data_IF_522253315894
#
_entry.id   IF_522253315894
#
_cell.length_a   1.000
_cell.length_b   1.000
_cell.length_c   1.000
_cell.angle_alpha   90.00
_cell.angle_beta   90.00
_cell.angle_gamma   90.00
#
_symmetry.space_group_name_H-M   'P 1'
#
loop_
_entity.id
_entity.type
_entity.pdbx_description
1 polymer ?
#
# COMPACT_ATOMS: atom_id res chain seq x y z
N UNK A 1 7.03 -5.51 -30.93
CA UNK A 1 6.85 -4.90 -29.61
C UNK A 1 5.11 -4.51 -30.20
N UNK A 2 4.47 -4.90 -29.54
CA UNK A 2 2.64 -4.10 -29.57
C UNK A 2 3.34 -2.78 -28.83
N UNK A 3 3.16 -1.97 -29.33
CA UNK A 3 3.43 -0.44 -28.33
C UNK A 3 1.67 -0.34 -27.87
N UNK A 4 1.94 -0.14 -26.79
CA UNK A 4 0.70 0.02 -25.91
C UNK A 4 0.67 1.35 -26.27
N UNK A 5 -0.85 1.97 -26.13
CA UNK A 5 -0.78 3.44 -26.17
C UNK A 5 -0.24 4.09 -24.81
N UNK A 6 0.15 5.02 -25.00
CA UNK A 6 0.77 6.12 -23.36
C UNK A 6 -0.37 5.78 -22.47
N UNK A 7 -0.22 6.15 -21.40
CA UNK A 7 -1.06 6.36 -20.09
C UNK A 7 -0.89 8.21 -19.89
N UNK A 8 -1.84 9.10 -19.82
CA UNK A 8 -1.44 10.04 -19.02
C UNK A 8 -1.68 9.47 -17.34
N UNK A 9 -0.41 10.09 -16.45
CA UNK A 9 -0.29 9.83 -14.96
C UNK A 9 -0.18 10.53 -14.22
N UNK A 10 -0.93 10.89 -13.38
CA UNK A 10 -0.34 12.06 -11.98
C UNK A 10 -0.07 11.32 -10.85
N UNK A 11 1.22 11.73 -10.57
CA UNK A 11 1.58 11.39 -9.40
C UNK A 11 1.46 12.69 -8.25
N UNK A 12 0.71 12.35 -7.36
CA UNK A 12 0.12 12.48 -6.02
C UNK A 12 1.52 12.90 -4.91
N UNK A 13 1.87 14.24 -4.31
CA UNK A 13 2.95 14.16 -3.08
C UNK A 13 2.00 15.29 -2.15
N UNK A 14 1.56 14.73 -1.04
CA UNK A 14 0.71 14.91 -0.20
C UNK A 14 1.93 15.58 1.01
N UNK A 15 3.11 15.65 0.57
CA UNK A 15 4.06 16.29 1.80
C UNK A 15 4.14 16.52 3.07
N UNK A 16 3.29 15.47 3.17
CA UNK A 16 2.95 14.80 4.76
C UNK A 16 4.12 14.53 6.10
N UNK A 17 4.54 15.66 6.92
CA UNK A 17 5.70 15.39 8.24
C UNK A 17 5.41 14.02 8.48
N UNK A 18 6.60 13.13 8.52
CA UNK A 18 7.19 11.94 8.79
C UNK A 18 6.27 11.84 10.44
N UNK A 19 6.62 12.53 11.16
CA UNK A 19 6.82 12.63 12.46
C UNK A 19 4.92 12.35 12.93
N UNK A 20 3.96 13.44 12.03
CA UNK A 20 2.70 13.59 11.82
C UNK A 20 2.00 12.59 11.11
N UNK A 21 2.20 11.66 10.21
CA UNK A 21 2.03 10.64 9.19
C UNK A 21 1.04 9.46 9.95
N UNK A 22 1.34 9.19 11.50
CA UNK A 22 1.08 8.23 11.96
C UNK A 22 0.10 8.68 13.11
N UNK A 23 -0.13 9.91 13.81
CA UNK A 23 -0.92 10.40 14.44
C UNK A 23 -2.68 10.12 14.34
N UNK A 24 -3.20 9.82 15.13
CA UNK A 24 -4.72 9.57 14.98
C UNK A 24 -5.08 10.89 14.39
N UNK A 25 -4.96 12.14 15.44
CA UNK A 25 -5.86 13.27 15.20
C UNK A 25 -4.98 14.02 13.76
N UNK A 26 -3.86 13.58 13.11
CA UNK A 26 -3.64 13.87 11.48
C UNK A 26 -4.06 13.02 10.55
N UNK A 27 -4.64 11.64 10.92
CA UNK A 27 -5.18 10.67 9.71
C UNK A 27 -6.44 11.29 8.76
N UNK A 28 -7.83 11.66 9.20
CA UNK A 28 -8.28 12.53 8.44
C UNK A 28 -8.04 14.02 7.49
N UNK A 29 -6.65 14.24 8.19
CA UNK A 29 -6.24 15.97 7.22
C UNK A 29 -5.77 15.36 6.43
N UNK A 30 -5.14 14.16 6.42
CA UNK A 30 -3.68 13.22 5.75
C UNK A 30 -5.26 13.13 4.28
N UNK A 31 -5.88 12.44 4.76
CA UNK A 31 -7.07 11.97 3.57
C UNK A 31 -7.65 13.41 2.82
N UNK A 32 -7.78 14.65 3.75
CA UNK A 32 -8.57 15.54 2.76
C UNK A 32 -7.25 15.61 1.93
N UNK A 33 -6.02 15.71 2.35
CA UNK A 33 -5.09 16.17 1.25
C UNK A 33 -4.51 15.77 0.52
N UNK A 34 -4.77 14.19 0.00
CA UNK A 34 -4.62 13.57 -0.59
C UNK A 34 -5.92 13.59 -1.84
N UNK A 35 -6.98 13.55 -1.24
CA UNK A 35 -8.26 14.02 -2.01
C UNK A 35 -8.40 15.33 -2.66
N UNK A 36 -7.93 16.18 -2.01
CA UNK A 36 -8.06 17.54 -2.69
C UNK A 36 -7.18 17.34 -3.89
N UNK A 37 -5.91 17.22 -3.68
CA UNK A 37 -4.46 17.09 -4.63
C UNK A 37 -5.26 16.24 -6.29
N UNK A 38 -5.88 15.06 -5.65
CA UNK A 38 -6.18 14.50 -6.60
C UNK A 38 -7.71 14.92 -7.35
N UNK A 39 -8.08 16.13 -6.91
CA UNK A 39 -9.45 16.82 -7.39
C UNK A 39 -9.17 17.16 -9.06
N UNK A 40 -8.25 17.78 -9.08
CA UNK A 40 -8.32 18.25 -10.84
C UNK A 40 -7.35 16.92 -11.82
N UNK A 41 -7.05 15.87 -10.89
CA UNK A 41 -6.54 15.18 -11.48
C UNK A 41 -6.94 13.66 -12.22
N UNK A 42 -8.73 13.64 -11.79
CA UNK A 42 -9.74 12.56 -12.19
C UNK A 42 -9.60 13.11 -13.52
N UNK A 43 -9.86 12.03 -14.52
CA UNK A 43 -9.61 11.59 -16.01
C UNK A 43 -8.31 11.59 -16.57
N UNK A 44 -7.44 11.43 -15.80
CA UNK A 44 -6.03 10.65 -15.98
C UNK A 44 -6.35 9.37 -16.17
N UNK A 45 -5.80 8.61 -17.02
CA UNK A 45 -5.58 7.29 -16.96
C UNK A 45 -4.93 6.64 -15.66
N UNK A 46 -4.29 7.12 -14.66
CA UNK A 46 -3.74 6.84 -14.44
C UNK A 46 -2.91 7.81 -12.91
N UNK A 47 -3.85 8.10 -11.60
CA UNK A 47 -3.44 8.46 -10.60
C UNK A 47 -2.67 7.57 -9.88
N UNK A 48 -1.60 7.58 -9.45
CA UNK A 48 -0.54 7.47 -7.86
C UNK A 48 -0.24 8.20 -6.80
N UNK A 49 -0.86 7.74 -5.69
CA UNK A 49 -0.56 7.93 -4.39
C UNK A 49 0.57 7.48 -3.81
N UNK A 50 1.18 8.01 -2.95
CA UNK A 50 2.81 7.25 -2.54
C UNK A 50 2.73 5.91 -1.15
N UNK A 51 3.53 5.60 -0.62
CA UNK A 51 3.70 4.43 0.24
C UNK A 51 3.37 5.54 1.14
N UNK A 52 1.96 4.58 1.92
CA UNK A 52 1.79 4.93 3.06
C UNK A 52 0.87 5.94 3.23
N UNK A 53 0.53 6.42 1.98
CA UNK A 53 -0.36 7.81 1.56
C UNK A 53 -1.83 7.82 2.69
N UNK A 54 -2.13 6.54 2.62
CA UNK A 54 -3.43 6.09 3.96
C UNK A 54 -2.44 5.70 4.83
N UNK A 55 -2.73 6.55 5.85
CA UNK A 55 -2.17 5.41 7.64
C UNK A 55 -3.00 5.13 8.36
N UNK A 56 -3.92 4.34 7.66
CA UNK A 56 -4.84 3.85 8.29
C UNK A 56 -4.74 2.58 7.75
N UNK A 57 -5.43 1.25 8.51
CA UNK A 57 -5.96 0.04 7.61
C UNK A 57 -7.30 0.12 6.80
N UNK A 58 -7.40 -0.62 6.00
CA UNK A 58 -8.52 -1.05 4.85
C UNK A 58 -9.72 -0.99 5.38
N UNK A 59 -9.94 -1.40 6.71
CA UNK A 59 -10.68 -2.05 7.65
C UNK A 59 -11.65 -0.85 8.01
N UNK A 60 -10.73 0.28 8.61
CA UNK A 60 -11.79 0.88 9.13
C UNK A 60 -11.78 2.60 8.67
N UNK A 61 -11.58 2.49 7.01
CA UNK A 61 -12.05 3.71 5.80
C UNK A 61 -12.61 3.20 5.15
N UNK A 62 -13.11 1.84 5.09
CA UNK A 62 -14.07 1.51 3.64
C UNK A 62 -15.13 2.58 3.39
N UNK A 63 -15.64 3.53 4.00
CA UNK A 63 -16.74 4.01 3.25
C UNK A 63 -15.45 5.25 2.04
N UNK A 64 -14.74 5.64 2.67
CA UNK A 64 -13.61 6.34 2.13
C UNK A 64 -12.87 6.03 0.84
N UNK A 65 -12.15 4.37 0.89
CA UNK A 65 -11.95 3.89 0.01
C UNK A 65 -13.04 3.75 -1.08
N UNK A 66 -14.20 3.38 -0.47
CA UNK A 66 -15.76 2.84 -1.81
C UNK A 66 -16.12 4.30 -2.47
N UNK A 67 -15.78 5.61 -1.88
CA UNK A 67 -16.09 7.29 -2.29
C UNK A 67 -14.80 7.07 -3.33
N UNK A 68 -13.88 7.29 -3.28
CA UNK A 68 -12.08 7.25 -4.16
C UNK A 68 -12.84 6.27 -5.39
N UNK A 69 -12.61 4.98 -5.06
CA UNK A 69 -13.44 4.02 -6.43
C UNK A 69 -14.04 4.18 -7.29
N UNK A 70 -15.60 4.73 -6.91
CA UNK A 70 -16.18 5.32 -7.50
C UNK A 70 -16.41 6.45 -8.15
N UNK A 71 -15.17 7.22 -7.58
CA UNK A 71 -14.33 8.58 -8.23
C UNK A 71 -13.97 8.32 -9.28
N UNK A 72 -13.39 7.20 -9.16
CA UNK A 72 -12.39 6.60 -10.35
C UNK A 72 -12.81 5.79 -11.92
N UNK A 73 -13.80 5.25 -11.35
CA UNK A 73 -14.70 4.98 -11.84
C UNK A 73 -14.93 5.40 -12.83
N UNK A 74 -16.30 6.50 -12.52
CA UNK A 74 -16.87 7.64 -12.98
C UNK A 74 -16.21 8.45 -14.13
N UNK A 75 -15.15 8.73 -13.69
CA UNK A 75 -14.03 9.18 -14.47
C UNK A 75 -12.85 9.08 -15.27
N UNK A 76 -12.85 7.48 -15.21
CA UNK A 76 -11.97 6.51 -16.20
C UNK A 76 -10.45 6.43 -15.84
N UNK A 77 -10.30 6.88 -14.46
CA UNK A 77 -8.92 6.70 -14.18
C UNK A 77 -8.85 5.59 -13.26
N UNK A 78 -7.65 4.77 -12.96
CA UNK A 78 -7.46 4.11 -12.26
C UNK A 78 -6.59 4.85 -10.98
N UNK A 79 -6.73 4.01 -9.89
CA UNK A 79 -6.23 4.92 -8.52
C UNK A 79 -5.37 3.92 -7.81
N UNK A 80 -4.09 4.17 -7.55
CA UNK A 80 -3.26 3.55 -6.84
C UNK A 80 -2.50 3.97 -6.14
N UNK A 81 -2.25 3.37 -4.61
CA UNK A 81 -2.17 3.93 -3.39
C UNK A 81 -1.23 2.78 -2.52
N UNK A 82 -0.67 3.09 -1.90
CA UNK A 82 -0.09 2.54 -0.60
C UNK A 82 -1.43 2.73 0.88
N UNK A 83 -1.22 1.73 1.67
CA UNK A 83 -2.06 1.40 2.33
C UNK A 83 -1.59 0.29 3.16
N UNK A 84 -1.67 0.23 4.58
CA UNK A 84 -1.72 -0.76 5.36
C UNK A 84 -2.78 -1.42 5.05
N UNK A 85 -2.51 -3.26 5.15
CA UNK A 85 -3.48 -4.27 4.83
C UNK A 85 -3.59 -5.05 6.07
N UNK A 86 -4.84 -5.14 6.87
CA UNK A 86 -4.98 -6.33 7.70
C UNK A 86 -5.37 -7.59 6.92
N UNK A 87 -5.05 -8.18 6.64
CA UNK A 87 -5.90 -9.68 6.27
C UNK A 87 -6.48 -10.68 7.20
N UNK A 88 -7.84 -10.07 7.30
CA UNK A 88 -8.91 -10.85 8.01
C UNK A 88 -8.74 -12.55 7.85
N UNK A 89 -9.00 -12.65 6.39
CA UNK A 89 -9.20 -14.08 5.87
C UNK A 89 -8.07 -15.16 6.10
N UNK A 90 -6.81 -14.66 6.26
CA UNK A 90 -5.57 -15.14 6.34
C UNK A 90 -5.13 -15.01 7.91
N UNK A 91 -4.95 -14.03 8.53
CA UNK A 91 -5.25 -13.87 10.11
C UNK A 91 -6.13 -15.07 11.15
N UNK A 92 -7.48 -15.09 10.88
CA UNK A 92 -8.24 -16.27 10.99
C UNK A 92 -7.68 -17.86 10.81
N UNK A 93 -6.64 -18.06 9.73
CA UNK A 93 -6.00 -19.28 9.91
C UNK A 93 -4.55 -19.47 10.36
N UNK A 94 -4.00 -17.85 10.27
CA UNK A 94 -2.51 -17.62 11.06
C UNK A 94 -2.67 -17.38 12.58
N UNK A 95 -2.19 -17.36 13.71
CA UNK A 95 -1.73 -16.17 14.58
C UNK A 95 -0.40 -16.00 14.46
N UNK A 96 0.32 -15.08 14.90
CA UNK A 96 -0.68 -13.76 15.13
C UNK A 96 -1.19 -13.34 13.72
N UNK A 97 -2.13 -12.30 14.04
CA UNK A 97 -2.57 -11.72 13.11
C UNK A 97 -1.82 -10.89 11.37
N UNK A 98 -1.94 -11.05 10.59
CA UNK A 98 -1.30 -10.78 9.40
C UNK A 98 -1.83 -9.03 9.03
N UNK A 99 -0.72 -8.34 9.33
CA UNK A 99 -0.91 -7.15 8.62
C UNK A 99 0.40 -6.84 7.55
N UNK A 100 -0.17 -5.56 6.12
CA UNK A 100 1.08 -5.97 5.37
C UNK A 100 0.81 -4.47 5.09
N UNK A 101 2.14 -3.89 4.37
CA UNK A 101 2.24 -2.80 3.42
C UNK A 101 2.22 -3.10 2.08
N UNK A 102 1.45 -2.49 1.71
CA UNK A 102 0.72 -2.74 0.75
C UNK A 102 0.47 -1.30 -0.55
N UNK A 103 0.25 -2.08 -2.03
CA UNK A 103 -0.28 -0.75 -3.35
C UNK A 103 -1.41 -1.63 -3.45
N UNK A 104 -2.26 -0.90 -3.25
CA UNK A 104 -3.65 -1.34 -3.99
C UNK A 104 -3.71 -0.90 -5.36
N UNK A 105 -4.44 -0.82 -6.40
CA UNK A 105 -4.87 -0.66 -7.21
C UNK A 105 -6.55 -0.78 -7.27
N UNK A 106 -7.17 -0.06 -7.96
CA UNK A 106 -8.95 0.38 -7.71
C UNK A 106 -8.95 1.33 -8.81
N UNK A 107 -10.54 1.33 -9.11
CA UNK A 107 -11.46 1.93 -10.01
C UNK A 107 -11.46 1.76 -11.13
N UNK A 108 -11.06 2.55 -12.64
CA UNK A 108 -11.66 2.20 -14.12
C UNK A 108 -10.56 1.40 -14.17
N UNK A 109 -11.06 -0.01 -14.76
CA UNK A 109 -9.96 -1.34 -15.21
C UNK A 109 -8.94 -1.38 -14.28
N UNK A 110 -9.01 -1.36 -13.17
CA UNK A 110 -7.89 -1.13 -12.43
C UNK A 110 -8.15 -2.54 -10.85
N UNK A 111 -7.18 -3.28 -10.80
CA UNK A 111 -7.78 -4.35 -9.57
C UNK A 111 -5.74 -3.91 -9.44
N UNK A 112 -6.00 -5.18 -8.46
CA UNK A 112 -4.88 -5.85 -7.69
C UNK A 112 -4.32 -5.27 -5.97
N UNK A 113 -3.70 -6.05 -5.50
CA UNK A 113 -3.14 -5.77 -4.22
C UNK A 113 -1.17 -6.46 -4.16
N UNK A 114 -0.89 -5.47 -3.88
CA UNK A 114 0.60 -5.70 -3.77
C UNK A 114 0.84 -5.94 -2.28
N UNK A 115 1.41 -6.68 -2.06
CA UNK A 115 2.13 -7.38 -0.30
C UNK A 115 3.31 -6.84 -0.32
N UNK A 116 4.10 -6.29 0.44
CA UNK A 116 5.43 -5.94 0.73
C UNK A 116 6.24 -7.19 0.67
N UNK A 117 7.46 -7.43 -0.20
CA UNK A 117 7.97 -8.93 0.29
C UNK A 117 9.27 -8.77 1.12
N UNK A 118 10.26 -7.40 0.96
CA UNK A 118 11.35 -6.89 1.52
C UNK A 118 11.29 -5.96 2.79
N UNK A 119 10.63 -6.28 3.61
CA UNK A 119 10.59 -5.90 4.90
C UNK A 119 11.80 -5.26 5.47
N UNK A 120 12.15 -3.44 6.44
CA UNK A 120 12.93 -3.28 6.63
C UNK A 120 13.25 -3.71 8.02
N UNK A 121 14.56 -4.17 8.08
CA UNK A 121 15.17 -5.02 9.77
C UNK A 121 14.36 -3.23 10.47
N UNK A 122 13.66 -3.86 11.63
CA UNK A 122 13.80 -2.41 12.85
C UNK A 122 13.02 -1.54 12.45
N UNK A 123 12.65 -1.24 11.27
CA UNK A 123 11.34 -0.45 10.62
C UNK A 123 10.21 -0.94 10.61
N UNK A 124 9.93 -2.38 10.04
CA UNK A 124 9.03 -3.12 10.01
C UNK A 124 9.22 -4.25 10.51
N UNK A 125 9.83 -4.67 10.86
CA UNK A 125 9.76 -6.14 11.95
C UNK A 125 11.11 -6.58 12.26
N UNK A 126 11.20 -6.58 13.64
CA UNK A 126 12.03 -6.70 14.38
C UNK A 126 12.38 -8.64 14.28
N UNK A 127 13.88 -8.27 14.10
CA UNK A 127 14.87 -9.40 13.58
C UNK A 127 15.11 -10.13 15.31
N UNK A 128 14.99 -11.71 15.08
CA UNK A 128 14.76 -12.24 16.09
C UNK A 128 14.26 -12.08 17.26
N UNK A 129 12.27 -11.30 16.59
CA UNK A 129 11.49 -11.54 17.59
C UNK A 129 11.14 -12.39 18.97
N UNK A 130 11.19 -13.39 18.02
CA UNK A 130 11.28 -14.94 19.28
C UNK A 130 12.20 -15.27 20.28
N UNK A 131 13.56 -14.59 19.91
CA UNK A 131 14.68 -14.78 21.12
C UNK A 131 14.80 -13.50 22.19
N UNK A 132 14.32 -12.25 21.55
CA UNK A 132 14.53 -11.08 22.32
C UNK A 132 13.12 -11.16 22.74
N UNK A 133 12.03 -11.69 22.63
CA UNK A 133 10.60 -11.66 23.44
C UNK A 133 11.12 -12.80 25.22
N UNK A 134 12.03 -13.54 25.00
CA UNK A 134 12.42 -14.10 26.69
C UNK A 134 13.13 -13.29 26.83
N UNK A 135 13.83 -12.45 26.03
CA UNK A 135 14.75 -11.76 27.39
C UNK A 135 13.78 -10.30 27.32
N UNK A 136 13.08 -9.44 27.01
CA UNK A 136 12.28 -8.56 26.99
C UNK A 136 10.62 -8.63 26.85
N UNK A 137 9.88 -9.37 27.89
CA UNK A 137 8.54 -9.07 27.75
C UNK A 137 8.06 -7.96 27.40
N UNK A 138 7.97 -7.17 27.93
CA UNK A 138 7.63 -5.76 27.72
C UNK A 138 6.95 -5.49 25.91
N UNK A 139 8.24 -6.14 25.13
CA UNK A 139 7.84 -6.10 23.75
C UNK A 139 6.79 -6.70 23.29
N UNK A 140 6.42 -7.92 23.60
CA UNK A 140 5.54 -8.78 23.59
C UNK A 140 3.50 -8.11 23.44
N UNK A 141 3.58 -7.14 23.97
CA UNK A 141 1.93 -6.87 24.29
C UNK A 141 2.01 -5.38 23.79
N UNK A 142 2.81 -4.87 23.33
CA UNK A 142 3.02 -3.97 22.12
C UNK A 142 2.35 -4.01 20.95
N UNK A 143 0.98 -3.56 20.74
CA UNK A 143 0.78 -4.21 19.08
C UNK A 143 1.76 -3.56 17.91
N UNK A 144 2.06 -2.58 18.36
CA UNK A 144 3.06 -1.53 17.51
C UNK A 144 4.23 -2.15 16.90
N UNK A 145 4.45 -3.32 18.00
CA UNK A 145 6.06 -3.73 17.76
C UNK A 145 5.32 -5.12 17.08
N UNK A 146 4.38 -6.05 16.65
CA UNK A 146 3.83 -6.94 15.92
C UNK A 146 4.01 -7.11 14.69
N UNK A 147 4.93 -5.63 13.96
CA UNK A 147 5.58 -5.62 12.42
C UNK A 147 4.50 -6.46 11.57
N UNK A 148 5.38 -6.07 10.37
CA UNK A 148 4.26 -5.85 9.04
C UNK A 148 4.95 -7.87 8.53
N UNK A 149 4.01 -8.31 8.34
CA UNK A 149 4.54 -9.92 7.36
C UNK A 149 4.53 -9.52 5.73
N UNK A 150 5.37 -10.43 5.41
CA UNK A 150 6.21 -10.92 4.26
C UNK A 150 4.59 -11.15 3.51
N UNK A 151 4.97 -10.30 2.35
CA UNK A 151 4.28 -10.65 1.00
C UNK A 151 4.79 -12.05 0.47
N UNK A 152 4.12 -12.84 -0.29
CA UNK A 152 4.53 -13.97 -1.17
C UNK A 152 5.18 -13.62 -2.16
N UNK A 153 6.07 -14.48 -2.85
CA UNK A 153 7.29 -14.17 -3.64
C UNK A 153 6.75 -14.22 -4.97
N UNK A 154 5.68 -14.37 -5.44
CA UNK A 154 4.81 -14.98 -6.62
C UNK A 154 3.49 -14.27 -6.63
N UNK A 155 3.53 -13.24 -6.56
CA UNK A 155 2.53 -11.99 -6.54
C UNK A 155 1.92 -11.55 -8.35
N UNK A 156 0.60 -11.29 -7.88
CA UNK A 156 0.36 -10.70 -9.56
C UNK A 156 0.60 -9.68 -9.63
N UNK A 157 1.13 -9.03 -11.18
CA UNK A 157 0.78 -7.89 -11.04
C UNK A 157 -0.11 -6.62 -11.16
N UNK A 158 -0.18 -5.60 -10.53
CA UNK A 158 -1.24 -5.09 -10.31
C UNK A 158 -1.70 -4.45 -12.21
N UNK A 159 -2.83 -4.83 -12.19
CA UNK A 159 -3.79 -4.34 -13.29
C UNK A 159 -4.44 -2.79 -13.81
N UNK A 160 -3.84 -2.63 -14.48
CA UNK A 160 -3.96 -0.97 -14.90
C UNK A 160 -4.55 -0.86 -16.13
N UNK A 161 -5.68 -0.62 -16.74
CA UNK A 161 -6.69 -0.75 -18.02
C UNK A 161 -5.54 -1.56 -18.71
N UNK A 162 -5.04 -1.58 -19.91
CA UNK A 162 -4.35 -2.77 -20.40
C UNK A 162 -2.51 -3.21 -20.34
N UNK A 163 -2.61 -2.55 -18.69
CA UNK A 163 -1.14 -2.73 -18.48
C UNK A 163 -0.73 -3.58 -17.36
N UNK A 164 -0.17 -4.13 -17.15
CA UNK A 164 0.85 -5.07 -16.05
C UNK A 164 1.42 -4.07 -15.38
N UNK A 165 1.55 -3.34 -14.11
CA UNK A 165 2.93 -2.67 -13.31
C UNK A 165 2.86 -3.89 -12.28
N UNK A 166 4.53 -4.04 -12.39
CA UNK A 166 4.85 -4.29 -11.51
C UNK A 166 5.25 -3.21 -10.46
N UNK A 167 4.79 -3.71 -9.22
CA UNK A 167 5.07 -2.85 -7.87
C UNK A 167 6.86 -3.18 -7.03
N UNK A 168 7.04 -2.19 -6.54
CA UNK A 168 7.81 -2.18 -5.15
C UNK A 168 7.71 -1.18 -4.19
N UNK A 169 7.71 -1.83 -3.01
CA UNK A 169 7.82 -0.51 -2.13
C UNK A 169 9.06 -0.22 -1.23
N UNK A 170 9.51 1.36 -1.58
CA UNK A 170 10.64 2.10 -0.89
C UNK A 170 11.80 0.97 -0.92
N UNK A 171 12.39 0.30 -0.19
CA UNK A 171 13.85 -0.02 0.01
C UNK A 171 13.81 -1.46 -0.98
N UNK A 172 12.69 -1.97 -1.40
CA UNK A 172 12.47 -3.15 -2.74
C UNK A 172 13.35 -2.68 -4.12
N UNK A 173 12.60 -1.51 -4.50
CA UNK A 173 13.61 -0.78 -5.39
C UNK A 173 15.48 -1.51 -5.89
N UNK A 174 15.82 -1.45 -4.66
CA UNK A 174 17.67 -1.76 -4.83
C UNK A 174 17.79 -3.92 -4.68
N UNK A 175 16.59 -3.99 -5.02
CA UNK A 175 16.67 -5.06 -5.31
C UNK A 175 16.14 -6.01 -6.89
N UNK A 176 17.43 -5.92 -7.70
CA UNK A 176 16.81 -5.88 -8.47
C UNK A 176 16.05 -7.20 -9.17
N UNK A 177 16.39 -8.23 -8.83
CA UNK A 177 15.83 -9.74 -9.07
C UNK A 177 14.48 -9.44 -8.79
N UNK A 178 14.07 -8.89 -7.55
CA UNK A 178 12.76 -8.65 -7.07
C UNK A 178 11.78 -7.47 -8.07
N UNK A 179 12.45 -6.42 -8.40
CA UNK A 179 11.85 -6.21 -9.08
C UNK A 179 11.69 -5.97 -11.02
N UNK A 180 12.80 -7.10 -11.59
CA UNK A 180 12.60 -7.93 -12.65
C UNK A 180 11.42 -8.67 -12.74
N UNK A 181 11.16 -9.41 -11.38
CA UNK A 181 10.23 -10.68 -11.69
C UNK A 181 8.95 -9.87 -11.19
N UNK A 182 8.76 -9.06 -10.54
CA UNK A 182 7.54 -8.34 -10.10
C UNK A 182 7.22 -7.26 -11.34
N UNK A 183 7.89 -7.24 -12.66
CA UNK A 183 7.87 -6.81 -13.94
C UNK A 183 7.40 -7.69 -15.31
N UNK A 184 7.51 -8.76 -14.88
CA UNK A 184 7.73 -10.06 -15.65
C UNK A 184 5.91 -10.26 -15.53
#
# INVERSE_FOLDING_TARGET
QKTTAPLSVSLIQGNIPQDLKWLTEYQGKTLSIYADLTRSEWGRDLIVWPESSIPMFQTDIQPFLAAMQQQAQNTGSAWVTGIPYWDLAESQRQQPSMFYNTIMASGSAASGLYKKQRLVPFGEYIPLSGLLSWVLPALQNDPSMSGFSRGASDQTPLKVHQHHLGAAICYEVAYPNLTRRNAS
#
